data_IF_475977012377
#
_entry.id   IF_475977012377
#
_cell.length_a   1.000
_cell.length_b   1.000
_cell.length_c   1.000
_cell.angle_alpha   90.00
_cell.angle_beta   90.00
_cell.angle_gamma   90.00
#
_symmetry.space_group_name_H-M   'P 1'
#
loop_
_entity.id
_entity.type
_entity.pdbx_description
1 polymer ?
#
# COMPACT_ATOMS: atom_id res chain seq x y z
N UNK A 1 7.31 19.87 3.08
CA UNK A 1 7.61 20.92 3.79
C UNK A 1 8.82 21.64 4.35
N UNK A 2 9.57 20.61 5.11
CA UNK A 2 10.89 21.01 5.51
C UNK A 2 12.24 21.92 4.75
N UNK A 3 12.05 21.64 3.63
CA UNK A 3 12.60 22.82 2.54
C UNK A 3 11.99 24.14 2.57
N UNK A 4 11.18 24.15 2.72
CA UNK A 4 10.50 25.69 2.94
C UNK A 4 10.87 26.55 4.06
N UNK A 5 10.96 25.94 4.99
CA UNK A 5 11.48 26.03 6.75
C UNK A 5 13.03 26.45 6.81
N UNK A 6 13.69 26.01 6.11
CA UNK A 6 15.03 26.17 6.38
C UNK A 6 15.50 27.04 5.59
N UNK A 7 16.51 28.26 5.94
CA UNK A 7 16.97 29.39 5.39
C UNK A 7 18.22 28.82 4.32
N UNK A 8 17.99 28.80 3.59
CA UNK A 8 19.39 28.69 2.17
C UNK A 8 20.67 29.88 2.40
N UNK A 9 20.41 30.83 3.56
CA UNK A 9 21.54 31.98 3.65
C UNK A 9 22.47 31.43 4.72
N UNK A 10 21.88 30.29 5.91
CA UNK A 10 22.20 30.34 7.13
C UNK A 10 23.55 28.88 6.58
N UNK A 11 23.58 28.34 5.68
CA UNK A 11 24.93 26.89 5.74
C UNK A 11 24.10 26.42 3.64
N UNK A 12 25.38 26.59 3.36
CA UNK A 12 25.56 25.61 2.20
C UNK A 12 24.56 24.41 2.36
N UNK A 13 24.10 23.48 0.97
CA UNK A 13 23.28 22.48 1.35
C UNK A 13 24.97 20.96 1.31
N UNK A 14 25.94 21.08 0.58
CA UNK A 14 26.98 20.27 0.87
C UNK A 14 28.19 21.52 0.42
N UNK A 15 29.13 20.69 1.17
CA UNK A 15 30.65 21.65 0.38
C UNK A 15 31.10 20.87 -0.21
N UNK A 16 32.39 21.48 -1.32
CA UNK A 16 32.68 20.60 -2.33
C UNK A 16 33.74 19.70 -1.84
N UNK A 17 33.74 18.65 -2.10
CA UNK A 17 34.44 17.08 -1.93
C UNK A 17 36.09 17.76 -1.73
N UNK A 18 36.53 17.22 -0.89
CA UNK A 18 38.58 17.42 -1.17
C UNK A 18 38.59 15.57 -1.45
N UNK A 19 39.97 15.87 -1.72
CA UNK A 19 40.65 14.52 -1.91
C UNK A 19 40.89 13.77 -0.45
N UNK A 20 40.26 12.58 -0.50
CA UNK A 20 40.15 11.85 1.00
C UNK A 20 39.28 11.73 2.11
N UNK A 21 37.87 12.47 0.95
CA UNK A 21 36.79 12.67 1.65
C UNK A 21 36.18 10.96 1.58
N UNK A 22 36.31 10.47 2.84
CA UNK A 22 35.32 9.07 2.85
C UNK A 22 33.81 9.38 2.56
N UNK A 23 33.43 10.70 3.02
CA UNK A 23 31.91 10.92 3.23
C UNK A 23 31.45 12.34 2.45
N UNK A 24 29.93 12.39 2.49
CA UNK A 24 29.74 14.04 2.04
C UNK A 24 29.64 14.92 3.04
N UNK A 25 30.06 16.23 3.25
CA UNK A 25 30.60 17.34 4.04
C UNK A 25 29.54 18.55 3.60
N UNK A 26 28.39 17.99 4.10
CA UNK A 26 26.97 18.58 4.47
C UNK A 26 26.94 19.57 5.35
N UNK A 27 26.49 20.71 4.91
CA UNK A 27 26.55 22.02 5.63
C UNK A 27 25.40 22.40 6.75
N UNK A 28 25.23 22.67 8.03
CA UNK A 28 24.65 22.62 8.76
C UNK A 28 24.71 24.01 9.60
N UNK A 29 24.04 24.80 10.44
CA UNK A 29 24.07 25.74 11.61
C UNK A 29 23.32 25.28 12.81
N UNK A 30 23.90 25.66 13.71
CA UNK A 30 23.23 25.68 15.53
C UNK A 30 21.88 26.78 15.56
N UNK A 31 20.29 25.87 15.50
CA UNK A 31 19.23 27.10 15.69
C UNK A 31 19.39 27.85 17.59
N UNK A 32 19.36 27.19 18.03
CA UNK A 32 19.22 27.23 19.18
C UNK A 32 19.81 26.40 20.51
N UNK A 33 21.05 26.95 21.27
CA UNK A 33 21.58 25.79 21.90
C UNK A 33 22.49 25.25 20.55
N UNK A 34 22.64 23.69 20.99
CA UNK A 34 23.43 22.50 20.55
C UNK A 34 22.36 22.04 19.54
N UNK A 35 21.41 22.38 19.00
CA UNK A 35 20.24 22.01 18.73
C UNK A 35 20.70 22.23 16.94
N UNK A 36 20.92 21.26 15.58
CA UNK A 36 21.09 21.40 14.45
C UNK A 36 19.85 21.96 13.74
N UNK A 37 20.39 22.79 12.84
CA UNK A 37 19.46 23.07 11.70
C UNK A 37 18.90 21.72 10.92
N UNK A 38 17.98 21.76 9.93
CA UNK A 38 17.61 20.88 8.98
C UNK A 38 18.07 21.03 8.21
N UNK A 39 19.46 19.98 7.47
CA UNK A 39 19.44 20.20 5.84
C UNK A 39 18.99 19.18 5.35
N UNK A 40 17.68 19.68 4.22
CA UNK A 40 16.96 18.80 3.40
C UNK A 40 17.62 18.17 2.36
N UNK A 41 18.73 18.50 1.99
CA UNK A 41 20.00 18.05 0.55
C UNK A 41 20.32 16.55 1.49
N UNK A 42 20.58 16.61 2.51
CA UNK A 42 21.29 15.93 3.39
C UNK A 42 20.37 15.09 3.82
N UNK A 43 19.18 14.91 4.05
CA UNK A 43 18.14 14.51 4.56
C UNK A 43 17.51 13.19 3.08
N UNK A 44 17.95 13.92 2.34
CA UNK A 44 17.15 13.46 0.48
C UNK A 44 18.17 12.26 0.02
N UNK A 45 19.78 12.88 0.74
CA UNK A 45 20.82 11.96 0.32
C UNK A 45 21.24 11.02 1.10
N UNK A 46 20.72 10.71 1.94
CA UNK A 46 21.00 10.05 3.21
C UNK A 46 20.00 8.83 3.85
N UNK A 47 18.79 9.20 3.13
CA UNK A 47 17.63 8.23 3.75
C UNK A 47 16.63 7.97 2.37
N UNK A 48 16.68 6.52 2.59
CA UNK A 48 15.64 6.22 1.62
C UNK A 48 14.96 5.00 1.82
N UNK A 49 13.24 4.95 1.44
CA UNK A 49 12.07 4.34 2.04
C UNK A 49 12.22 3.05 0.91
N UNK A 50 12.08 1.93 1.70
CA UNK A 50 11.55 0.92 0.22
C UNK A 50 10.08 0.19 0.94
N UNK A 51 9.28 0.76 -0.23
CA UNK A 51 7.87 0.12 -0.34
C UNK A 51 7.70 -1.34 -0.84
N UNK A 52 7.08 -2.32 -0.78
CA UNK A 52 6.72 -3.00 -1.66
C UNK A 52 5.32 -3.46 -1.35
N UNK A 53 4.37 -3.54 -2.26
CA UNK A 53 2.98 -4.13 -1.93
C UNK A 53 2.51 -4.91 -3.40
N UNK A 54 1.73 -5.99 -3.12
CA UNK A 54 1.41 -7.18 -3.91
C UNK A 54 -0.38 -7.59 -3.42
N UNK A 55 -0.95 -7.62 -4.79
CA UNK A 55 -2.10 -8.03 -4.40
C UNK A 55 -2.54 -9.32 -5.70
N UNK A 56 -2.77 -10.14 -5.25
CA UNK A 56 -3.16 -11.35 -5.45
C UNK A 56 -4.53 -11.33 -5.50
N UNK A 57 -5.75 -11.51 -6.71
CA UNK A 57 -7.08 -11.68 -7.05
C UNK A 57 -6.72 -12.81 -8.03
N UNK A 58 -7.91 -13.88 -7.34
CA UNK A 58 -7.94 -15.05 -8.09
C UNK A 58 -9.84 -15.29 -8.28
N UNK A 59 -10.14 -15.73 -9.10
CA UNK A 59 -11.70 -16.17 -9.54
C UNK A 59 -11.47 -17.39 -10.00
N UNK A 60 -12.74 -18.40 -10.03
CA UNK A 60 -13.26 -19.41 -10.15
C UNK A 60 -14.42 -19.64 -10.19
N UNK A 61 -15.06 -19.61 -11.38
CA UNK A 61 -16.60 -19.91 -12.07
C UNK A 61 -16.59 -21.15 -12.19
N UNK A 62 -17.25 -21.93 -11.96
CA UNK A 62 -17.58 -23.37 -12.54
C UNK A 62 -19.51 -23.48 -11.89
N UNK A 63 -19.62 -23.72 -13.68
CA UNK A 63 -21.67 -23.90 -14.07
C UNK A 63 -21.63 -25.08 -14.57
N UNK A 64 -22.70 -25.71 -13.98
CA UNK A 64 -23.20 -26.84 -14.31
C UNK A 64 -24.64 -27.00 -14.71
N UNK A 65 -25.11 -27.36 -15.80
CA UNK A 65 -25.92 -27.72 -16.32
C UNK A 65 -27.12 -29.36 -15.80
N UNK A 66 -27.95 -29.31 -15.34
CA UNK A 66 -28.61 -30.43 -14.85
C UNK A 66 -29.35 -30.73 -15.62
N UNK A 67 -29.56 -30.60 -16.71
CA UNK A 67 -30.90 -30.99 -17.64
C UNK A 67 -31.06 -32.62 -17.34
N UNK A 68 -30.23 -33.35 -17.20
CA UNK A 68 -29.92 -34.88 -16.90
C UNK A 68 -31.31 -35.32 -15.52
N UNK A 69 -31.26 -34.03 -14.94
CA UNK A 69 -32.40 -34.14 -13.59
C UNK A 69 -33.84 -33.31 -14.21
N UNK A 70 -33.44 -32.37 -14.33
CA UNK A 70 -34.53 -31.38 -14.64
C UNK A 70 -34.29 -30.44 -15.62
N UNK A 71 -34.87 -30.36 -16.79
CA UNK A 71 -34.84 -29.34 -17.77
C UNK A 71 -34.81 -28.26 -17.20
N UNK A 72 -34.04 -27.12 -17.94
CA UNK A 72 -33.62 -25.95 -16.87
C UNK A 72 -33.06 -25.59 -15.99
N UNK A 73 -32.66 -26.71 -15.38
CA UNK A 73 -31.87 -26.80 -14.02
C UNK A 73 -30.48 -26.22 -13.85
N UNK A 74 -29.97 -25.50 -13.45
CA UNK A 74 -28.65 -24.87 -13.42
C UNK A 74 -27.78 -24.63 -12.32
N UNK A 75 -26.92 -25.12 -12.10
CA UNK A 75 -26.14 -24.38 -10.82
C UNK A 75 -24.63 -23.70 -11.41
N UNK A 76 -24.38 -22.76 -10.26
CA UNK A 76 -23.11 -21.84 -10.82
C UNK A 76 -22.34 -21.50 -8.94
N UNK A 77 -21.29 -21.71 -9.22
CA UNK A 77 -20.82 -21.51 -7.44
C UNK A 77 -19.32 -20.58 -8.03
N UNK A 78 -19.02 -19.75 -7.73
CA UNK A 78 -18.04 -18.45 -8.23
C UNK A 78 -17.41 -18.70 -6.41
N UNK A 79 -16.10 -18.67 -6.47
CA UNK A 79 -14.98 -18.45 -5.33
C UNK A 79 -14.27 -17.39 -6.11
N UNK A 80 -14.30 -16.47 -5.05
CA UNK A 80 -12.98 -15.40 -5.47
C UNK A 80 -12.29 -14.98 -4.38
N UNK A 81 -11.02 -15.48 -4.20
CA UNK A 81 -10.22 -15.01 -3.37
C UNK A 81 -9.24 -13.66 -3.49
N UNK A 82 -9.12 -12.95 -2.58
CA UNK A 82 -8.20 -11.82 -2.83
C UNK A 82 -6.67 -11.94 -1.76
N UNK A 83 -6.36 -11.82 -1.32
CA UNK A 83 -4.85 -11.42 -0.93
C UNK A 83 -4.32 -9.63 -1.29
N UNK A 84 -4.25 -8.78 0.04
CA UNK A 84 -3.18 -7.81 -0.14
C UNK A 84 -2.01 -7.73 0.86
N UNK A 85 -1.18 -7.93 0.72
CA UNK A 85 0.25 -7.62 1.12
C UNK A 85 1.10 -6.40 1.15
N UNK A 86 1.90 -6.23 1.87
CA UNK A 86 2.81 -5.10 1.81
C UNK A 86 3.99 -5.21 2.73
N UNK A 87 4.87 -4.81 2.57
CA UNK A 87 6.27 -4.44 3.35
C UNK A 87 6.82 -3.53 3.26
N UNK A 88 7.60 -2.32 4.10
CA UNK A 88 7.92 -1.25 3.64
C UNK A 88 9.15 -1.42 4.95
N UNK A 89 10.50 -0.92 4.27
CA UNK A 89 11.60 -0.82 5.49
C UNK A 89 12.56 0.87 4.98
N UNK A 90 12.88 1.20 5.65
CA UNK A 90 13.77 2.63 5.83
C UNK A 90 15.55 2.16 5.97
N UNK A 91 15.93 3.12 5.33
CA UNK A 91 17.37 3.22 5.28
C UNK A 91 18.12 4.20 5.16
N UNK A 92 19.00 4.77 6.34
CA UNK A 92 19.24 5.79 6.27
C UNK A 92 20.83 5.45 7.47
N UNK A 93 21.52 6.68 6.38
CA UNK A 93 22.82 7.13 7.10
C UNK A 93 23.14 8.03 7.83
N UNK A 94 23.23 8.53 9.14
CA UNK A 94 23.61 9.98 9.86
C UNK A 94 24.39 10.60 9.17
N UNK A 95 23.96 11.54 8.53
CA UNK A 95 24.95 12.64 8.17
C UNK A 95 25.83 13.33 8.54
N UNK A 96 27.26 13.32 8.35
CA UNK A 96 28.33 14.49 8.90
C UNK A 96 27.53 15.36 8.50
N UNK A 97 27.85 16.55 9.46
CA UNK A 97 27.53 18.62 9.51
C UNK A 97 28.98 19.04 9.72
N UNK A 98 29.36 19.91 9.07
CA UNK A 98 30.29 21.13 8.94
C UNK A 98 29.74 22.09 8.78
N UNK A 99 30.65 23.02 9.53
CA UNK A 99 30.54 24.76 8.95
C UNK A 99 31.83 24.83 8.94
N UNK A 100 32.16 26.25 8.44
CA UNK A 100 32.89 26.88 8.17
C UNK A 100 33.71 27.20 9.33
N UNK A 101 35.23 26.96 9.93
CA UNK A 101 35.28 27.16 11.63
C UNK A 101 35.89 29.04 11.35
N UNK A 102 35.16 29.56 11.99
CA UNK A 102 35.46 30.94 12.75
C UNK A 102 36.76 31.32 12.62
N UNK A 103 37.12 32.52 11.75
CA UNK A 103 38.67 32.76 11.77
C UNK A 103 39.38 32.54 10.63
N UNK A 104 38.62 31.50 10.01
CA UNK A 104 39.30 30.35 9.21
C UNK A 104 39.70 30.87 7.53
N UNK A 105 39.08 31.63 7.55
CA UNK A 105 39.07 32.40 5.95
C UNK A 105 40.57 32.96 5.35
N UNK A 106 40.73 32.29 4.60
CA UNK A 106 42.11 33.18 4.09
C UNK A 106 41.66 33.79 2.74
N UNK A 107 41.92 35.48 2.76
CA UNK A 107 41.40 35.37 1.34
C UNK A 107 42.19 35.75 0.22
N UNK A 108 43.77 35.78 0.89
CA UNK A 108 44.42 35.34 -0.51
C UNK A 108 44.89 33.71 -1.21
N UNK A 109 44.15 33.18 -0.34
CA UNK A 109 44.16 31.67 -1.17
C UNK A 109 42.62 30.84 -1.49
N UNK A 110 41.64 31.68 -0.91
CA UNK A 110 40.37 31.91 -1.24
C UNK A 110 40.13 30.11 -0.30
N UNK A 111 40.82 30.05 0.75
CA UNK A 111 40.43 28.86 1.34
C UNK A 111 39.90 28.65 2.71
N UNK A 112 39.43 27.93 3.24
CA UNK A 112 38.67 28.22 4.65
C UNK A 112 38.88 26.69 5.32
N UNK A 113 38.93 26.28 6.91
CA UNK A 113 38.51 25.25 7.62
C UNK A 113 36.92 24.85 8.11
N UNK A 114 37.19 23.62 7.82
CA UNK A 114 35.74 23.30 8.10
C UNK A 114 35.82 22.25 9.47
N UNK A 115 34.61 22.87 10.27
CA UNK A 115 34.42 21.98 11.38
C UNK A 115 33.03 21.32 11.78
N UNK A 116 33.43 19.84 12.36
CA UNK A 116 32.55 19.33 12.21
C UNK A 116 31.31 19.36 13.42
N UNK A 117 30.29 19.89 12.93
CA UNK A 117 29.03 19.73 13.87
C UNK A 117 28.57 18.67 14.82
N UNK A 118 28.50 18.74 16.29
CA UNK A 118 27.73 17.70 16.62
C UNK A 118 28.57 16.18 16.52
N UNK A 119 27.88 15.44 17.13
CA UNK A 119 28.63 13.97 17.02
C UNK A 119 27.74 12.80 16.55
N UNK A 120 26.89 12.69 16.13
CA UNK A 120 26.28 12.54 14.72
C UNK A 120 26.87 12.11 13.55
N UNK A 121 27.02 11.27 12.76
CA UNK A 121 27.80 10.71 11.49
C UNK A 121 27.80 9.30 11.75
N UNK A 122 27.18 8.34 10.65
CA UNK A 122 27.73 7.22 10.36
C UNK A 122 28.49 6.66 9.63
N UNK A 123 29.52 5.54 8.64
CA UNK A 123 29.80 5.15 7.69
C UNK A 123 28.86 4.36 6.66
N UNK A 124 28.18 3.60 7.86
CA UNK A 124 27.23 2.73 7.14
C UNK A 124 26.18 2.75 7.15
N UNK A 125 25.17 2.48 6.17
CA UNK A 125 23.36 2.42 5.68
C UNK A 125 23.00 1.51 6.95
N UNK A 126 22.49 2.27 7.86
CA UNK A 126 21.55 1.57 9.13
C UNK A 126 20.14 1.11 8.48
N UNK A 127 19.48 0.11 8.68
CA UNK A 127 18.17 -0.37 8.68
C UNK A 127 17.05 -0.13 9.70
N UNK A 128 16.47 0.35 9.71
CA UNK A 128 14.76 1.23 10.34
C UNK A 128 14.27 -0.32 10.32
N UNK A 129 13.55 -0.84 11.93
CA UNK A 129 12.36 -1.98 11.91
C UNK A 129 11.74 -1.99 10.07
N UNK A 130 11.24 -3.25 9.98
CA UNK A 130 10.41 -3.50 9.30
C UNK A 130 9.33 -3.42 8.95
N UNK A 131 8.53 -2.41 8.66
CA UNK A 131 6.88 -3.17 9.08
C UNK A 131 6.05 -3.45 7.70
N UNK A 132 4.97 -4.28 8.28
CA UNK A 132 4.64 -5.67 7.43
C UNK A 132 3.34 -5.32 7.76
N UNK A 133 2.10 -6.01 6.91
CA UNK A 133 0.84 -6.17 6.48
C UNK A 133 -0.30 -5.87 6.06
N UNK A 134 -0.91 -6.59 5.61
CA UNK A 134 -1.83 -7.31 5.02
C UNK A 134 -2.75 -7.82 5.15
N UNK A 135 -4.11 -8.06 4.21
CA UNK A 135 -5.39 -8.63 3.91
C UNK A 135 -5.68 -9.68 3.24
N UNK A 136 -6.69 -10.32 3.57
CA UNK A 136 -7.33 -11.18 2.86
C UNK A 136 -9.09 -11.12 3.08
N UNK A 137 -9.56 -11.63 1.62
CA UNK A 137 -10.87 -11.62 1.18
C UNK A 137 -11.24 -12.81 0.71
N UNK A 138 -12.29 -13.34 0.88
CA UNK A 138 -12.62 -14.58 0.73
C UNK A 138 -14.22 -14.05 0.30
N UNK A 139 -14.87 -14.64 -0.90
CA UNK A 139 -16.20 -14.69 -1.17
C UNK A 139 -16.30 -15.66 -1.67
N UNK A 140 -17.52 -16.64 -1.74
CA UNK A 140 -18.14 -17.37 -2.14
C UNK A 140 -19.67 -17.25 -2.63
N UNK A 141 -19.93 -17.71 -3.72
CA UNK A 141 -21.39 -17.28 -3.91
C UNK A 141 -21.87 -19.32 -4.65
N UNK A 142 -23.18 -19.29 -4.16
CA UNK A 142 -23.88 -20.18 -4.63
C UNK A 142 -25.06 -20.20 -5.42
N UNK A 143 -25.21 -20.48 -6.39
CA UNK A 143 -26.64 -20.09 -7.14
C UNK A 143 -27.35 -21.07 -7.96
N UNK A 144 -28.48 -21.79 -7.84
CA UNK A 144 -29.09 -22.33 -8.52
C UNK A 144 -30.80 -21.61 -9.18
N UNK A 145 -30.29 -21.74 -10.77
CA UNK A 145 -31.18 -21.62 -10.96
C UNK A 145 -32.33 -22.15 -11.58
N UNK A 146 -33.56 -22.42 -12.11
CA UNK A 146 -34.08 -23.09 -12.80
C UNK A 146 -35.41 -22.52 -13.22
N UNK A 147 -35.35 -22.61 -15.07
CA UNK A 147 -36.04 -21.94 -15.47
C UNK A 147 -36.98 -22.85 -16.70
N UNK A 148 -38.32 -23.39 -16.77
CA UNK A 148 -38.82 -23.82 -17.41
C UNK A 148 -39.99 -23.43 -18.40
N UNK A 149 -40.64 -23.82 -19.52
CA UNK A 149 -41.58 -23.27 -20.01
C UNK A 149 -42.47 -24.53 -20.32
N UNK A 150 -43.68 -24.76 -19.72
CA UNK A 150 -45.00 -25.88 -19.63
C UNK A 150 -46.16 -25.45 -20.85
N UNK A 151 -45.91 -25.29 -22.00
CA UNK A 151 -46.96 -24.78 -22.99
C UNK A 151 -47.22 -23.35 -22.54
N UNK A 152 -48.17 -22.76 -21.91
CA UNK A 152 -48.18 -21.26 -21.97
C UNK A 152 -47.61 -20.85 -20.47
N UNK A 153 -47.38 -22.09 -19.53
CA UNK A 153 -47.19 -21.35 -18.17
C UNK A 153 -45.29 -21.23 -18.18
N UNK A 154 -44.37 -20.35 -17.92
CA UNK A 154 -43.06 -20.17 -17.84
C UNK A 154 -42.95 -19.98 -15.79
N UNK A 155 -42.26 -21.04 -15.74
CA UNK A 155 -41.78 -20.70 -14.32
C UNK A 155 -40.24 -21.02 -14.32
N UNK A 156 -40.09 -19.51 -13.23
CA UNK A 156 -38.30 -19.29 -12.81
C UNK A 156 -38.37 -19.61 -11.25
N UNK A 157 -36.93 -20.16 -10.98
CA UNK A 157 -37.04 -20.14 -9.59
C UNK A 157 -35.43 -19.61 -9.72
N UNK A 158 -34.86 -19.21 -8.55
CA UNK A 158 -33.18 -19.00 -7.68
C UNK A 158 -33.29 -18.98 -6.33
N UNK A 159 -32.06 -19.48 -6.31
CA UNK A 159 -31.68 -19.80 -4.88
C UNK A 159 -30.44 -19.34 -4.74
N UNK A 160 -29.85 -18.64 -4.00
CA UNK A 160 -28.61 -17.50 -4.38
C UNK A 160 -28.23 -17.74 -2.42
N UNK A 161 -27.00 -18.68 -2.05
CA UNK A 161 -25.93 -18.36 -1.14
C UNK A 161 -24.85 -17.45 -1.37
N UNK A 162 -24.92 -16.64 -0.55
CA UNK A 162 -23.21 -15.72 -0.42
C UNK A 162 -22.57 -15.82 0.57
N UNK A 163 -21.46 -15.88 1.02
CA UNK A 163 -20.64 -15.81 2.16
C UNK A 163 -19.46 -15.07 1.92
N UNK A 164 -18.80 -13.99 2.92
CA UNK A 164 -18.19 -12.98 2.60
C UNK A 164 -16.83 -13.04 4.25
N UNK A 165 -16.20 -13.05 4.04
CA UNK A 165 -15.16 -13.23 4.80
C UNK A 165 -13.71 -12.44 4.78
N UNK A 166 -13.88 -11.10 5.28
CA UNK A 166 -12.12 -10.12 5.43
C UNK A 166 -11.82 -10.51 6.70
N UNK A 167 -10.29 -10.72 6.73
CA UNK A 167 -9.42 -10.82 7.95
C UNK A 167 -8.24 -9.52 7.55
N UNK A 168 -8.27 -8.87 8.41
CA UNK A 168 -7.08 -7.31 8.07
C UNK A 168 -6.73 -7.88 9.70
N UNK A 169 -7.10 -8.88 10.87
CA UNK A 169 -6.53 -8.62 11.74
C UNK A 169 -6.69 -10.49 11.92
N UNK A 170 -6.62 -10.68 13.70
CA UNK A 170 -6.65 -11.98 14.52
C UNK A 170 -8.13 -12.51 14.36
N UNK A 171 -9.29 -12.08 14.21
CA UNK A 171 -10.48 -12.66 13.72
C UNK A 171 -11.27 -11.69 12.72
N UNK A 172 -11.57 -12.82 11.98
CA UNK A 172 -12.10 -12.30 10.44
C UNK A 172 -13.54 -11.82 10.56
N UNK A 173 -13.88 -10.65 10.11
CA UNK A 173 -15.25 -10.28 9.64
C UNK A 173 -15.94 -10.97 8.80
N UNK A 174 -17.29 -11.94 9.34
CA UNK A 174 -17.84 -12.65 8.47
C UNK A 174 -19.48 -12.33 8.41
N UNK A 175 -19.45 -12.53 6.72
CA UNK A 175 -21.20 -11.98 6.68
C UNK A 175 -21.75 -13.32 5.54
N UNK A 176 -22.58 -13.60 5.87
CA UNK A 176 -23.64 -15.13 5.01
C UNK A 176 -25.19 -14.59 4.78
N UNK A 177 -25.77 -14.75 3.41
CA UNK A 177 -26.89 -14.45 2.93
C UNK A 177 -27.48 -15.27 2.33
N UNK A 178 -28.71 -15.77 2.43
CA UNK A 178 -29.59 -16.69 1.37
C UNK A 178 -30.70 -15.56 1.02
N UNK A 179 -30.75 -15.68 -0.23
CA UNK A 179 -31.62 -15.15 -0.70
C UNK A 179 -32.50 -15.81 -2.16
N UNK A 180 -33.75 -15.86 -2.54
CA UNK A 180 -34.29 -16.57 -3.42
C UNK A 180 -35.48 -15.92 -4.07
N UNK A 181 -35.79 -16.21 -5.43
CA UNK A 181 -36.59 -15.37 -6.41
C UNK A 181 -37.52 -17.02 -6.96
N UNK A 182 -38.35 -16.49 -6.75
CA UNK A 182 -39.29 -17.02 -7.81
C UNK A 182 -40.47 -16.44 -8.72
N UNK A 183 -40.45 -16.47 -10.13
CA UNK A 183 -40.88 -16.19 -11.16
C UNK A 183 -42.01 -17.20 -12.36
N UNK A 184 -43.34 -16.51 -12.20
CA UNK A 184 -44.43 -17.32 -13.03
C UNK A 184 -44.85 -16.28 -14.10
N UNK A 185 -45.12 -16.75 -15.50
CA UNK A 185 -45.70 -16.09 -16.29
C UNK A 185 -46.75 -16.84 -16.82
N UNK A 186 -47.81 -16.51 -17.50
CA UNK A 186 -48.83 -17.17 -17.88
C UNK A 186 -49.34 -16.48 -19.45
N UNK A 187 -48.61 -16.66 -20.82
CA UNK A 187 -49.12 -16.88 -21.88
C UNK A 187 -48.38 -15.24 -22.12
N UNK A 188 -47.51 -14.67 -21.41
CA UNK A 188 -46.94 -13.78 -21.49
C UNK A 188 -48.03 -12.03 -20.81
N UNK A 189 -48.97 -12.47 -20.57
CA UNK A 189 -50.17 -11.66 -20.08
C UNK A 189 -50.29 -11.35 -18.73
N UNK A 190 -49.95 -12.67 -17.69
CA UNK A 190 -49.99 -12.62 -16.29
C UNK A 190 -48.56 -12.60 -15.63
N UNK A 191 -47.63 -11.85 -15.20
CA UNK A 191 -46.18 -11.77 -14.61
C UNK A 191 -46.54 -11.64 -12.54
N UNK A 192 -45.83 -12.60 -12.03
CA UNK A 192 -45.56 -12.64 -10.69
C UNK A 192 -43.91 -12.72 -10.56
N UNK A 193 -43.45 -11.54 -9.66
CA UNK A 193 -42.72 -12.16 -9.31
C UNK A 193 -42.58 -12.09 -7.59
N UNK A 194 -41.66 -12.94 -6.74
CA UNK A 194 -41.80 -13.10 -4.82
C UNK A 194 -39.89 -13.13 -5.03
N UNK A 195 -39.60 -12.23 -4.61
CA UNK A 195 -38.19 -12.21 -3.89
C UNK A 195 -37.97 -12.31 -1.93
#
# INVERSE_FOLDING_TARGET
AKARTTNPVSFPAIFPAQEGDEHPRFGNAYRTGNTLMENPYAFMNTSFKNYQSNTLNTSLKITQNFDFITKGLKATALINFKNWSYNQYTRTIDPYFYRVKTDSYNPATNTYELERLGTSGTDYIAQSGITKGGDNAFFLQFTIDYARRFNKHNVGGMLLYTQREYKNDVLPSRNQGVSGRATYDYDQRYLFEFN
#
